data_IF_660415180421
#
_entry.id   IF_660415180421
#
_cell.length_a   1.000
_cell.length_b   1.000
_cell.length_c   1.000
_cell.angle_alpha   90.00
_cell.angle_beta   90.00
_cell.angle_gamma   90.00
#
_symmetry.space_group_name_H-M   'P 1'
#
loop_
_entity.id
_entity.type
_entity.pdbx_description
1 polymer ?
#
# COMPACT_ATOMS: atom_id res chain seq x y z
N UNK A 1 -15.97 -25.65 -12.18
CA UNK A 1 -16.11 -24.77 -11.36
C UNK A 1 -16.07 -23.51 -11.99
N UNK A 2 -17.47 -22.60 -12.60
CA UNK A 2 -16.97 -21.49 -13.74
C UNK A 2 -16.79 -20.82 -12.56
N UNK A 3 -15.39 -20.42 -13.17
CA UNK A 3 -14.55 -19.23 -12.56
C UNK A 3 -15.69 -17.80 -14.17
N UNK A 4 -16.68 -17.19 -13.19
CA UNK A 4 -17.17 -16.34 -14.42
C UNK A 4 -15.72 -14.75 -13.98
N UNK A 5 -15.26 -14.88 -15.36
CA UNK A 5 -14.50 -14.24 -15.36
C UNK A 5 -14.94 -12.36 -15.47
N UNK A 6 -15.12 -12.19 -14.79
CA UNK A 6 -15.34 -10.38 -14.46
C UNK A 6 -13.86 -9.69 -14.63
N UNK A 7 -13.33 -9.25 -15.38
CA UNK A 7 -11.71 -8.94 -15.57
C UNK A 7 -11.96 -7.42 -14.58
N UNK A 8 -11.71 -7.91 -13.20
CA UNK A 8 -11.26 -6.78 -12.22
C UNK A 8 -10.48 -6.23 -12.59
N UNK A 9 -9.91 -5.49 -13.60
CA UNK A 9 -8.71 -4.68 -13.77
C UNK A 9 -8.95 -3.46 -13.51
N UNK A 10 -8.25 -2.53 -12.73
CA UNK A 10 -8.65 -1.34 -12.28
C UNK A 10 -7.39 -0.88 -12.87
N UNK A 11 -7.61 0.94 -13.71
CA UNK A 11 -6.30 1.45 -14.20
C UNK A 11 -6.17 2.31 -12.77
N UNK A 12 -4.83 2.49 -12.71
CA UNK A 12 -4.23 3.70 -11.55
C UNK A 12 -3.43 4.58 -12.64
N UNK A 13 -3.42 5.27 -11.84
CA UNK A 13 -2.28 6.81 -12.63
C UNK A 13 -0.79 6.42 -11.96
N UNK A 14 -0.10 6.82 -12.88
CA UNK A 14 1.57 6.87 -12.62
C UNK A 14 1.96 6.71 -10.76
N UNK A 15 1.30 7.77 -10.14
CA UNK A 15 1.90 7.78 -8.67
C UNK A 15 1.54 6.68 -7.78
N UNK A 16 0.44 5.90 -8.01
CA UNK A 16 -0.08 4.86 -7.26
C UNK A 16 0.72 3.48 -7.77
N UNK A 17 0.75 3.36 -9.52
CA UNK A 17 1.70 2.66 -10.16
C UNK A 17 3.47 2.31 -9.82
N UNK A 18 4.11 3.72 -9.67
CA UNK A 18 5.56 4.16 -8.83
C UNK A 18 5.60 3.55 -7.00
N UNK A 19 4.06 3.55 -6.45
CA UNK A 19 4.26 3.67 -5.18
C UNK A 19 4.35 2.10 -5.40
N UNK A 20 3.88 1.04 -5.76
CA UNK A 20 3.35 -0.41 -5.81
C UNK A 20 4.60 -0.67 -5.81
N UNK A 21 5.28 -0.51 -7.02
CA UNK A 21 6.67 -0.92 -7.70
C UNK A 21 7.71 -0.90 -6.08
N UNK A 22 7.80 0.03 -5.35
CA UNK A 22 8.68 0.43 -4.79
C UNK A 22 8.53 -0.48 -3.11
N UNK A 23 7.00 -0.62 -3.27
CA UNK A 23 6.69 -1.00 -2.17
C UNK A 23 7.03 -3.18 -2.54
N UNK A 24 6.83 -3.36 -3.93
CA UNK A 24 7.02 -4.75 -4.61
C UNK A 24 8.74 -4.90 -4.68
N UNK A 25 9.54 -4.10 -4.47
CA UNK A 25 11.05 -4.13 -4.75
C UNK A 25 11.39 -4.14 -3.18
N UNK A 26 10.52 -4.35 -2.05
CA UNK A 26 11.02 -4.26 -0.83
C UNK A 26 11.25 -2.61 -0.44
N UNK A 27 11.64 -1.82 -0.99
CA UNK A 27 11.78 -0.39 -0.30
C UNK A 27 11.49 0.25 0.19
N UNK A 28 10.10 0.15 0.62
CA UNK A 28 9.42 0.45 1.76
C UNK A 28 9.24 -0.32 2.77
N UNK A 29 9.96 -1.12 2.92
CA UNK A 29 9.81 -2.52 4.07
C UNK A 29 9.79 -1.60 5.33
N UNK A 30 8.90 -2.22 6.57
CA UNK A 30 8.35 -2.66 6.15
C UNK A 30 6.71 -3.19 6.16
N UNK A 31 6.55 -1.88 4.89
CA UNK A 31 5.47 -1.90 4.12
C UNK A 31 5.28 -2.63 3.25
N UNK A 32 4.71 -3.29 3.47
CA UNK A 32 4.24 -4.85 2.05
C UNK A 32 3.31 -4.67 1.23
N UNK A 33 2.19 -3.60 1.78
CA UNK A 33 0.90 -3.31 0.78
C UNK A 33 0.42 -1.64 1.05
N UNK A 34 -0.25 -1.42 0.00
CA UNK A 34 -1.41 -0.18 0.40
C UNK A 34 -1.46 -0.32 1.75
N UNK A 35 -1.80 0.53 2.22
CA UNK A 35 -2.54 1.11 4.01
C UNK A 35 -3.86 0.88 3.56
N UNK A 36 -5.06 0.42 4.69
CA UNK A 36 -5.94 0.52 4.64
C UNK A 36 -6.37 1.91 5.41
N UNK A 37 -7.77 2.61 5.51
CA UNK A 37 -7.93 3.61 6.36
C UNK A 37 -7.64 3.84 7.79
N UNK A 38 -7.98 2.91 8.27
CA UNK A 38 -7.31 2.53 10.01
C UNK A 38 -6.41 2.94 9.85
N UNK A 39 -5.62 1.98 9.06
CA UNK A 39 -3.67 2.15 9.51
C UNK A 39 -3.32 3.26 9.12
N UNK A 40 -3.64 4.10 7.98
CA UNK A 40 -3.31 5.14 7.43
C UNK A 40 -3.43 6.17 8.39
N UNK A 41 -4.71 6.39 9.18
CA UNK A 41 -4.67 7.17 10.04
C UNK A 41 -4.45 7.18 11.51
N UNK A 42 -4.06 5.66 11.66
CA UNK A 42 -3.38 5.10 13.35
C UNK A 42 -1.73 5.54 12.43
N UNK A 43 -1.00 5.20 11.60
CA UNK A 43 -0.15 6.36 11.14
C UNK A 43 0.38 7.31 10.79
N UNK A 44 -0.32 7.99 10.45
CA UNK A 44 -0.17 9.94 10.33
C UNK A 44 -0.66 10.10 11.56
N UNK A 45 -1.21 9.92 12.68
CA UNK A 45 -1.02 9.93 14.08
C UNK A 45 -0.34 9.42 14.63
N UNK A 46 0.65 8.76 14.64
CA UNK A 46 1.56 8.20 15.62
C UNK A 46 2.87 8.01 14.94
N UNK A 47 3.51 8.46 13.81
CA UNK A 47 4.32 8.45 12.84
C UNK A 47 5.07 7.07 12.35
N UNK A 48 4.59 6.04 13.14
CA UNK A 48 4.76 5.01 13.19
C UNK A 48 3.85 3.85 13.02
N UNK A 49 4.61 2.95 11.47
CA UNK A 49 4.32 1.71 11.05
C UNK A 49 5.08 0.36 11.90
N UNK A 50 3.95 -0.09 12.39
CA UNK A 50 4.19 -1.58 12.93
C UNK A 50 5.30 -1.12 14.13
N UNK A 51 5.90 -0.10 15.11
CA UNK A 51 6.72 0.48 15.95
C UNK A 51 7.88 0.85 15.86
N UNK A 52 8.10 1.06 13.79
CA UNK A 52 8.99 1.29 12.94
C UNK A 52 8.95 3.12 12.99
N UNK A 53 9.51 3.97 13.11
CA UNK A 53 9.21 5.41 12.31
C UNK A 53 9.01 5.00 10.75
N UNK A 54 7.71 6.37 10.67
CA UNK A 54 7.50 6.41 9.47
C UNK A 54 7.88 7.55 8.67
N UNK A 55 8.76 7.59 7.98
CA UNK A 55 9.06 9.04 7.36
C UNK A 55 8.66 9.52 6.10
N UNK A 56 7.10 9.20 5.88
CA UNK A 56 6.29 9.68 4.90
C UNK A 56 4.77 10.05 5.51
N UNK A 57 5.08 10.04 6.56
CA UNK A 57 3.76 10.84 7.46
C UNK A 57 3.82 11.89 8.27
#
# INVERSE_FOLDING_TARGET
MTSSKRNKTLYIDTEALSTLALVQEGLLAPVTRLMGRQEAEEVDRTRQYRGLPFPFS
#
